data_IF_441079992510
#
_entry.id   IF_441079992510
#
_cell.length_a   1.000
_cell.length_b   1.000
_cell.length_c   1.000
_cell.angle_alpha   90.00
_cell.angle_beta   90.00
_cell.angle_gamma   90.00
#
_symmetry.space_group_name_H-M   'P 1'
#
loop_
_entity.id
_entity.type
_entity.pdbx_description
1 polymer ?
#
# COMPACT_ATOMS: atom_id res chain seq x y z
N UNK A 1 -7.19 -24.83 3.42
CA UNK A 1 -7.47 -23.33 3.52
C UNK A 1 -8.22 -22.35 2.26
N UNK A 2 -9.25 -22.11 2.82
CA UNK A 2 -10.08 -21.22 1.72
C UNK A 2 -9.20 -20.55 1.02
N UNK A 3 -9.31 -20.77 -0.60
CA UNK A 3 -9.23 -19.80 -1.87
C UNK A 3 -8.84 -18.60 -1.68
N UNK A 4 -7.79 -17.59 -1.74
CA UNK A 4 -8.03 -16.37 -1.83
C UNK A 4 -8.53 -15.57 -2.87
N UNK A 5 -9.66 -14.77 -2.39
CA UNK A 5 -10.68 -14.33 -3.33
C UNK A 5 -9.89 -12.89 -4.07
N UNK A 6 -10.40 -13.18 -5.34
CA UNK A 6 -9.36 -11.53 -5.95
C UNK A 6 -10.96 -11.12 -6.96
N UNK A 7 -10.92 -9.95 -7.00
CA UNK A 7 -11.90 -9.10 -7.92
C UNK A 7 -10.80 -8.68 -9.08
N UNK A 8 -11.04 -9.46 -10.31
CA UNK A 8 -10.25 -8.59 -11.15
C UNK A 8 -11.56 -7.65 -11.90
N UNK A 9 -10.88 -6.30 -12.61
CA UNK A 9 -11.75 -5.60 -12.89
C UNK A 9 -10.86 -5.20 -14.34
N UNK A 10 -11.43 -6.00 -15.16
CA UNK A 10 -10.65 -5.48 -17.10
C UNK A 10 -11.75 -5.33 -17.61
N UNK A 11 -12.10 -4.15 -18.64
CA UNK A 11 -12.73 -4.09 -19.86
C UNK A 11 -13.02 -5.00 -21.60
N UNK A 12 -10.69 -5.42 -21.59
CA UNK A 12 -10.72 -6.23 -22.38
C UNK A 12 -11.53 -8.38 -22.04
N UNK A 13 -12.09 -8.40 -22.51
CA UNK A 13 -12.72 -9.49 -21.82
C UNK A 13 -11.77 -10.50 -22.52
N UNK A 14 -11.16 -11.01 -23.42
CA UNK A 14 -10.16 -11.85 -23.93
C UNK A 14 -9.08 -11.65 -22.80
N UNK A 15 -8.37 -10.47 -22.85
CA UNK A 15 -7.44 -10.64 -21.87
C UNK A 15 -8.00 -10.61 -20.32
N UNK A 16 -8.89 -10.46 -20.00
CA UNK A 16 -9.65 -10.39 -18.65
C UNK A 16 -9.72 -12.57 -18.26
N UNK A 17 -10.83 -12.60 -19.21
CA UNK A 17 -10.70 -14.37 -19.31
C UNK A 17 -9.78 -15.01 -19.33
N UNK A 18 -8.66 -14.81 -19.92
CA UNK A 18 -7.21 -15.35 -19.75
C UNK A 18 -6.80 -15.25 -18.41
N UNK A 19 -6.56 -13.95 -18.11
CA UNK A 19 -5.72 -13.60 -17.09
C UNK A 19 -6.58 -14.36 -15.52
N UNK A 20 -7.94 -14.44 -15.31
CA UNK A 20 -8.69 -15.07 -14.58
C UNK A 20 -8.21 -16.51 -14.77
N UNK A 21 -8.56 -17.10 -16.07
CA UNK A 21 -8.16 -18.48 -16.08
C UNK A 21 -6.50 -18.92 -15.54
N UNK A 22 -6.20 -17.69 -15.98
CA UNK A 22 -4.31 -18.34 -15.21
C UNK A 22 -4.45 -18.54 -13.43
N UNK A 23 -5.00 -17.16 -13.18
CA UNK A 23 -5.00 -17.28 -11.42
C UNK A 23 -5.52 -18.02 -10.53
N UNK A 24 -6.71 -18.74 -11.07
CA UNK A 24 -7.67 -19.60 -10.81
C UNK A 24 -7.06 -21.01 -11.22
N UNK A 25 -5.98 -21.42 -11.89
CA UNK A 25 -5.20 -22.35 -12.28
C UNK A 25 -3.82 -22.70 -10.92
N UNK A 26 -3.68 -21.21 -10.31
CA UNK A 26 -3.21 -21.64 -9.32
C UNK A 26 -4.15 -20.87 -8.02
N UNK A 27 -5.15 -21.61 -7.90
CA UNK A 27 -6.11 -21.74 -6.60
C UNK A 27 -6.38 -20.34 -5.93
N UNK A 28 -6.34 -19.17 -7.11
CA UNK A 28 -7.39 -17.94 -6.65
C UNK A 28 -8.70 -17.87 -6.49
N UNK A 29 -9.77 -17.57 -6.18
CA UNK A 29 -11.42 -17.52 -6.49
C UNK A 29 -11.38 -16.29 -6.95
N UNK A 30 -11.30 -16.75 -8.54
CA UNK A 30 -11.50 -14.99 -9.21
C UNK A 30 -12.59 -14.61 -9.67
N UNK A 31 -13.24 -13.42 -9.12
CA UNK A 31 -14.33 -12.52 -9.90
C UNK A 31 -14.13 -11.59 -10.63
N UNK A 32 -13.92 -12.13 -12.44
CA UNK A 32 -14.07 -10.53 -13.19
C UNK A 32 -15.32 -9.74 -13.45
N UNK A 33 -14.99 -8.55 -13.44
CA UNK A 33 -15.94 -7.65 -14.09
C UNK A 33 -15.36 -6.78 -15.07
N UNK A 34 -16.18 -6.39 -15.68
CA UNK A 34 -16.18 -6.06 -17.01
C UNK A 34 -15.50 -4.43 -17.08
N UNK A 35 -16.07 -3.95 -16.45
CA UNK A 35 -15.92 -1.95 -15.55
C UNK A 35 -15.93 -1.78 -14.69
N UNK A 36 -15.27 -0.73 -14.21
CA UNK A 36 -15.25 -0.17 -13.18
C UNK A 36 -17.05 -0.23 -11.93
N UNK A 37 -18.15 0.35 -13.13
CA UNK A 37 -18.93 0.15 -12.46
C UNK A 37 -19.71 -1.09 -11.84
N UNK A 38 -19.49 -1.93 -12.68
CA UNK A 38 -19.87 -3.89 -12.09
C UNK A 38 -18.76 -4.07 -11.10
N UNK A 39 -17.67 -3.72 -11.52
CA UNK A 39 -16.21 -3.70 -10.32
C UNK A 39 -16.81 -3.36 -8.78
N UNK A 40 -17.11 -1.98 -8.78
CA UNK A 40 -17.82 -1.52 -7.36
C UNK A 40 -19.13 -1.92 -7.46
N UNK A 41 -20.01 -2.42 -7.71
CA UNK A 41 -21.13 -3.55 -7.60
C UNK A 41 -20.71 -4.86 -7.22
N UNK A 42 -20.12 -5.23 -7.48
CA UNK A 42 -19.38 -6.52 -7.31
C UNK A 42 -18.54 -6.52 -5.87
N UNK A 43 -18.15 -5.19 -5.42
CA UNK A 43 -16.84 -5.74 -4.55
C UNK A 43 -17.75 -5.08 -3.51
N UNK A 44 -19.15 -4.36 -3.47
CA UNK A 44 -20.20 -4.04 -2.34
C UNK A 44 -20.92 -5.30 -2.31
N UNK A 45 -20.94 -6.07 -3.05
CA UNK A 45 -21.66 -7.34 -2.96
C UNK A 45 -21.22 -8.70 -2.25
N UNK A 46 -19.74 -8.71 -2.46
CA UNK A 46 -18.67 -9.81 -2.43
C UNK A 46 -18.19 -9.71 -1.21
N UNK A 47 -17.13 -10.13 -0.98
CA UNK A 47 -16.06 -9.91 0.06
C UNK A 47 -14.91 -11.06 -0.91
N UNK A 48 -13.72 -10.06 -0.66
CA UNK A 48 -11.84 -9.70 -1.42
C UNK A 48 -11.28 -9.54 -0.57
N UNK A 49 -10.16 -10.33 -1.18
CA UNK A 49 -8.65 -10.53 -0.17
C UNK A 49 -7.92 -9.31 -1.26
N UNK A 50 -7.87 -9.21 -2.50
CA UNK A 50 -7.34 -8.61 -3.12
C UNK A 50 -7.80 -8.05 -4.19
N UNK A 51 -7.78 -6.50 -4.68
CA UNK A 51 -8.49 -6.06 -6.43
C UNK A 51 -7.23 -5.61 -7.27
N UNK A 52 -7.61 -5.67 -8.59
CA UNK A 52 -6.97 -5.93 -9.67
C UNK A 52 -7.59 -5.26 -10.62
N UNK A 53 -6.92 -3.89 -10.65
CA UNK A 53 -7.92 -2.98 -11.27
C UNK A 53 -7.43 -2.37 -13.14
N UNK A 54 -7.62 -2.46 -14.09
CA UNK A 54 -7.06 -2.13 -15.17
C UNK A 54 -7.45 -0.22 -14.89
N UNK A 55 -6.53 0.05 -15.04
CA UNK A 55 -6.37 1.54 -14.81
C UNK A 55 -7.48 2.58 -15.90
N UNK A 56 -7.34 1.97 -17.35
CA UNK A 56 -8.10 2.62 -18.05
C UNK A 56 -9.19 1.71 -18.75
N UNK A 57 -10.63 2.36 -17.95
CA UNK A 57 -11.52 1.73 -18.64
C UNK A 57 -13.02 2.33 -18.51
N UNK A 58 -13.34 2.32 -20.11
CA UNK A 58 -15.16 3.17 -19.98
C UNK A 58 -15.65 3.45 -18.81
N UNK A 59 -16.38 4.30 -18.63
CA UNK A 59 -17.39 4.24 -17.95
C UNK A 59 -16.53 5.25 -16.78
N UNK A 60 -16.05 3.63 -15.86
CA UNK A 60 -15.30 4.72 -14.87
C UNK A 60 -14.18 3.99 -14.45
N UNK A 61 -13.21 4.74 -14.74
CA UNK A 61 -11.66 4.15 -14.76
C UNK A 61 -10.98 3.49 -13.50
N UNK A 62 -9.98 2.72 -13.42
CA UNK A 62 -9.71 2.04 -12.24
C UNK A 62 -9.06 3.42 -11.31
N UNK A 63 -8.73 4.03 -11.22
CA UNK A 63 -8.41 4.89 -10.35
C UNK A 63 -9.80 5.61 -9.40
N UNK A 64 -10.82 5.90 -10.10
CA UNK A 64 -12.13 6.28 -9.53
C UNK A 64 -12.67 5.05 -8.99
N UNK A 65 -12.87 3.64 -9.41
CA UNK A 65 -13.06 2.81 -8.89
C UNK A 65 -12.17 2.53 -7.18
N UNK A 66 -10.64 3.00 -7.42
CA UNK A 66 -10.44 2.59 -6.12
C UNK A 66 -10.21 3.74 -5.49
N UNK A 67 -10.36 4.84 -5.65
CA UNK A 67 -11.30 5.93 -4.72
C UNK A 67 -12.19 5.12 -3.37
N UNK A 68 -13.25 5.08 -4.23
CA UNK A 68 -14.57 4.36 -3.94
C UNK A 68 -14.50 2.99 -2.74
N UNK A 69 -13.31 2.14 -3.66
CA UNK A 69 -13.06 0.86 -2.64
C UNK A 69 -12.56 1.38 -0.96
N UNK A 70 -11.43 2.55 -1.80
CA UNK A 70 -10.68 3.22 -0.05
C UNK A 70 -11.50 3.72 0.93
N UNK A 71 -12.76 4.42 0.15
CA UNK A 71 -13.97 4.87 1.03
C UNK A 71 -14.59 4.38 1.98
N UNK A 72 -14.63 2.66 1.54
CA UNK A 72 -15.59 1.61 2.80
C UNK A 72 -14.17 0.57 3.19
N UNK A 73 -13.16 0.66 2.83
CA UNK A 73 -11.89 -0.43 3.55
C UNK A 73 -10.77 0.07 2.82
N UNK A 74 -9.84 1.07 3.35
CA UNK A 74 -8.51 1.72 3.78
C UNK A 74 -7.40 0.57 2.96
N UNK A 75 -7.74 -0.69 3.63
CA UNK A 75 -6.72 -1.81 3.79
C UNK A 75 -6.96 -2.90 2.75
N UNK A 76 -7.83 -2.48 1.78
CA UNK A 76 -8.28 -3.55 0.67
C UNK A 76 -6.55 -3.84 -0.26
N UNK A 77 -6.19 -4.30 -0.27
CA UNK A 77 -4.85 -4.81 -1.35
C UNK A 77 -5.43 -3.97 -3.01
N UNK A 78 -4.54 -3.34 -3.44
CA UNK A 78 -5.21 -2.72 -4.52
C UNK A 78 -3.83 -3.07 -5.85
N UNK A 79 -3.65 -3.58 -6.76
CA UNK A 79 -2.63 -3.97 -8.02
C UNK A 79 -3.47 -3.28 -9.16
N UNK A 80 -2.66 -1.74 -9.39
CA UNK A 80 -3.29 -1.42 -10.98
C UNK A 80 -2.32 -2.11 -12.38
N UNK A 81 -3.19 -2.26 -13.52
CA UNK A 81 -2.84 -3.08 -14.61
C UNK A 81 -2.70 -1.69 -15.01
N UNK A 82 -1.47 -0.87 -16.12
CA UNK A 82 -1.68 0.35 -16.68
C UNK A 82 -0.87 0.35 -18.12
N UNK A 83 -1.15 0.53 -18.67
CA UNK A 83 -0.78 0.40 -20.42
C UNK A 83 0.84 1.82 -20.05
N UNK A 84 2.04 1.54 -20.64
CA UNK A 84 3.17 2.54 -20.19
C UNK A 84 3.66 3.76 -20.77
N UNK A 85 2.63 4.49 -21.14
CA UNK A 85 3.02 5.82 -20.74
C UNK A 85 2.19 7.15 -20.27
N UNK A 86 1.42 6.62 -18.97
CA UNK A 86 0.97 7.48 -18.26
C UNK A 86 1.66 7.99 -16.87
N UNK A 87 3.10 8.80 -17.08
CA UNK A 87 4.03 9.26 -15.68
C UNK A 87 2.62 9.77 -14.92
N UNK A 88 1.62 10.67 -15.62
CA UNK A 88 1.14 11.63 -14.21
C UNK A 88 -0.12 11.10 -13.93
N UNK A 89 -0.61 9.93 -14.60
CA UNK A 89 -1.79 9.19 -13.86
C UNK A 89 -1.31 8.29 -12.92
N UNK A 90 -0.03 7.53 -12.96
CA UNK A 90 0.81 6.76 -11.77
C UNK A 90 0.57 7.48 -10.59
N UNK A 91 0.92 9.02 -10.70
CA UNK A 91 1.21 9.88 -9.24
C UNK A 91 -0.12 10.28 -8.77
N UNK A 92 -1.39 10.46 -9.65
CA UNK A 92 -2.46 10.17 -8.70
C UNK A 92 -3.01 8.63 -8.25
N UNK A 93 -2.62 7.63 -8.84
CA UNK A 93 -3.02 6.40 -8.27
C UNK A 93 -2.16 6.03 -7.19
N UNK A 94 -0.91 6.53 -6.85
CA UNK A 94 -0.07 6.76 -5.43
C UNK A 94 -0.89 7.72 -4.65
N UNK A 95 -1.37 8.39 -4.74
CA UNK A 95 -2.10 9.53 -3.80
C UNK A 95 -3.53 8.80 -3.27
N UNK A 96 -4.09 7.51 -4.27
CA UNK A 96 -5.15 6.85 -3.39
C UNK A 96 -4.33 5.29 -2.64
N UNK A 97 -3.20 4.98 -2.37
CA UNK A 97 -2.78 4.29 -1.82
C UNK A 97 -2.55 3.16 -2.06
N UNK A 98 -2.69 2.28 -3.77
CA UNK A 98 -2.81 1.38 -4.28
C UNK A 98 -1.27 0.76 -4.12
N UNK A 99 -1.05 -0.64 -3.89
CA UNK A 99 -0.24 -1.65 -2.93
C UNK A 99 0.57 -1.96 -4.18
N UNK A 100 0.31 -1.80 -5.51
CA UNK A 100 1.32 -2.00 -6.37
C UNK A 100 0.78 -1.71 -7.99
N UNK A 101 1.74 -1.37 -9.12
CA UNK A 101 1.31 -1.55 -10.22
C UNK A 101 1.74 -2.69 -11.74
N UNK A 102 1.47 -3.07 -12.06
CA UNK A 102 2.32 -3.59 -13.23
C UNK A 102 1.71 -3.21 -14.85
N UNK A 103 2.98 -2.45 -15.32
CA UNK A 103 2.85 -2.27 -17.31
C UNK A 103 2.65 -3.05 -18.24
N UNK A 104 1.85 -2.96 -18.30
CA UNK A 104 1.01 -3.81 -19.94
C UNK A 104 2.21 -3.66 -20.85
N UNK A 105 3.17 -4.89 -21.85
CA UNK A 105 2.32 -5.65 -21.32
C UNK A 105 3.23 -6.48 -20.32
N UNK A 106 3.06 -7.27 -19.64
CA UNK A 106 3.38 -8.13 -18.56
C UNK A 106 3.58 -9.63 -18.53
N UNK A 107 4.49 -10.22 -17.65
CA UNK A 107 4.48 -11.74 -17.56
C UNK A 107 3.39 -11.90 -16.81
N UNK A 108 2.43 -13.33 -16.53
CA UNK A 108 1.58 -13.43 -15.71
C UNK A 108 2.55 -14.13 -14.70
N UNK A 109 3.33 -14.56 -14.94
CA UNK A 109 4.16 -14.80 -13.29
C UNK A 109 4.83 -13.96 -12.52
N UNK A 110 5.21 -12.86 -13.58
CA UNK A 110 5.23 -11.99 -12.48
C UNK A 110 4.29 -10.85 -11.56
N UNK A 111 3.08 -10.75 -12.20
CA UNK A 111 1.72 -11.19 -11.08
C UNK A 111 1.30 -11.75 -10.93
N UNK A 112 1.87 -13.04 -10.74
CA UNK A 112 1.16 -13.91 -9.74
C UNK A 112 2.63 -13.69 -8.37
N UNK A 113 3.60 -13.71 -8.56
CA UNK A 113 4.53 -13.24 -7.52
C UNK A 113 3.95 -12.18 -6.62
N UNK A 114 3.55 -11.13 -7.23
CA UNK A 114 3.16 -9.66 -6.84
C UNK A 114 2.30 -9.79 -5.91
N UNK A 115 0.83 -10.74 -6.70
CA UNK A 115 -0.35 -11.17 -5.74
C UNK A 115 0.18 -12.20 -4.50
N UNK A 116 0.81 -12.80 -4.81
CA UNK A 116 1.74 -14.05 -3.37
C UNK A 116 2.29 -13.05 -2.81
N UNK A 117 3.04 -11.96 -2.61
CA UNK A 117 3.90 -11.32 -1.95
C UNK A 117 3.10 -10.11 -1.25
N UNK A 118 1.60 -9.78 -1.93
CA UNK A 118 1.25 -8.55 -0.69
C UNK A 118 -0.10 -9.82 -0.13
N UNK A 119 -0.52 -10.24 -0.59
CA UNK A 119 -1.10 -11.72 0.25
C UNK A 119 -0.29 -12.27 1.63
N UNK A 120 0.30 -12.52 1.09
CA UNK A 120 1.35 -12.78 2.20
C UNK A 120 1.46 -11.86 3.21
N UNK A 121 1.83 -11.05 3.34
CA UNK A 121 2.11 -9.56 4.20
C UNK A 121 0.57 -9.08 5.02
N UNK A 122 -0.63 -9.42 4.13
CA UNK A 122 -2.33 -9.77 4.91
C UNK A 122 -2.16 -10.59 5.66
N UNK A 123 -1.63 -11.63 5.40
CA UNK A 123 -2.08 -12.82 6.12
C UNK A 123 -0.98 -13.17 7.12
N UNK A 124 0.23 -12.77 6.78
CA UNK A 124 0.96 -12.65 8.03
C UNK A 124 0.75 -11.74 8.87
N UNK A 125 -0.14 -11.91 9.60
CA UNK A 125 -0.31 -10.64 10.92
C UNK A 125 0.52 -11.41 11.55
N UNK A 126 1.75 -11.40 12.08
CA UNK A 126 3.35 -11.21 12.74
C UNK A 126 3.62 -12.98 12.72
N UNK A 127 4.41 -12.88 12.01
CA UNK A 127 5.69 -13.90 12.42
C UNK A 127 7.14 -13.43 12.40
N UNK A 128 7.58 -13.32 13.59
CA UNK A 128 8.79 -12.72 14.22
C UNK A 128 9.74 -12.57 13.55
N UNK A 129 9.96 -11.15 12.81
CA UNK A 129 11.34 -10.61 13.55
C UNK A 129 11.05 -9.78 14.41
N UNK A 130 11.41 -8.84 15.75
CA UNK A 130 11.78 -7.97 16.93
C UNK A 130 10.23 -8.21 17.08
N UNK A 131 10.25 -8.38 18.58
CA UNK A 131 9.18 -8.44 19.57
C UNK A 131 8.69 -6.91 19.95
N UNK A 132 8.95 -6.04 19.56
CA UNK A 132 8.58 -4.67 19.18
C UNK A 132 6.99 -4.49 18.91
N UNK A 133 6.25 -4.65 19.36
CA UNK A 133 4.84 -4.49 18.95
C UNK A 133 4.34 -3.12 19.06
N UNK A 134 4.46 -2.16 19.58
CA UNK A 134 4.39 -0.97 20.20
C UNK A 134 5.96 -0.14 19.90
N UNK A 135 5.61 1.23 19.34
CA UNK A 135 6.91 2.17 19.49
C UNK A 135 6.16 3.20 19.83
N UNK A 136 7.07 3.79 20.36
CA UNK A 136 6.67 4.89 20.88
C UNK A 136 7.36 6.28 20.29
N UNK A 137 6.79 6.94 19.57
CA UNK A 137 7.84 7.78 18.25
C UNK A 137 7.08 9.42 19.22
N UNK A 138 8.07 10.25 19.69
CA UNK A 138 7.46 11.45 20.52
C UNK A 138 5.99 10.91 21.20
N UNK A 139 5.06 12.47 20.72
CA UNK A 139 3.95 11.31 21.46
C UNK A 139 3.01 11.14 20.70
N UNK A 140 3.28 9.81 19.79
CA UNK A 140 2.83 8.94 19.20
C UNK A 140 3.02 7.64 19.92
N UNK A 141 2.23 6.87 20.02
CA UNK A 141 2.02 5.32 20.17
C UNK A 141 1.70 4.62 18.67
N UNK A 142 2.52 4.27 18.27
CA UNK A 142 2.46 2.93 16.86
C UNK A 142 2.56 1.49 17.16
N UNK A 143 1.24 0.97 17.44
CA UNK A 143 0.74 -0.49 17.31
C UNK A 143 1.04 -0.97 16.17
N UNK A 144 2.14 -1.52 15.30
CA UNK A 144 2.16 -2.12 14.08
C UNK A 144 1.97 -3.68 14.06
N UNK A 145 1.22 -4.04 14.64
CA UNK A 145 0.10 -5.35 14.37
C UNK A 145 -1.28 -4.89 14.65
N UNK A 146 -1.53 -4.10 14.69
CA UNK A 146 -2.63 -3.23 14.59
C UNK A 146 -3.02 -1.99 13.53
N UNK A 147 -1.37 -1.92 13.13
CA UNK A 147 -1.92 -0.57 12.34
C UNK A 147 -2.09 0.71 12.61
N UNK A 148 -2.34 0.62 13.93
CA UNK A 148 -3.02 2.10 15.19
C UNK A 148 -1.62 2.79 14.90
N UNK A 149 -1.89 4.30 14.63
CA UNK A 149 -0.72 5.46 14.89
C UNK A 149 -2.02 6.57 16.21
N UNK A 150 -1.62 6.49 17.24
CA UNK A 150 -2.17 7.27 18.44
C UNK A 150 -1.34 8.49 18.89
N UNK A 151 -2.58 9.68 18.69
CA UNK A 151 -1.64 10.35 18.99
C UNK A 151 -2.33 10.25 20.47
N UNK A 152 -1.09 10.98 21.37
CA UNK A 152 -1.49 11.09 23.01
C UNK A 152 -1.16 12.64 23.62
N UNK A 153 -0.81 13.56 22.63
CA UNK A 153 -0.50 15.07 23.10
C UNK A 153 -1.81 16.02 22.90
N UNK A 154 -2.50 15.90 24.26
CA UNK A 154 -3.69 16.58 23.89
C UNK A 154 -5.30 15.96 24.55
N UNK A 155 -6.32 16.31 25.25
CA UNK A 155 -6.91 15.88 25.42
C UNK A 155 -8.40 14.78 24.93
N UNK A 156 -7.53 14.37 23.86
CA UNK A 156 -8.54 13.07 22.91
C UNK A 156 -6.99 12.31 22.67
N UNK A 157 -7.35 10.58 22.93
CA UNK A 157 -6.54 9.93 21.89
C UNK A 157 -7.35 9.24 20.19
N UNK A 158 -6.78 10.13 19.84
CA UNK A 158 -6.68 10.57 18.37
C UNK A 158 -5.70 9.23 17.50
N UNK A 159 -6.75 8.52 16.72
CA UNK A 159 -6.21 7.30 16.23
C UNK A 159 -6.43 7.75 15.06
N UNK A 160 -5.33 7.22 13.86
CA UNK A 160 -5.33 7.10 12.37
C UNK A 160 -4.48 4.72 12.03
N UNK A 161 -5.77 4.92 11.43
CA UNK A 161 -5.25 3.57 10.60
C UNK A 161 -4.69 3.41 9.45
N UNK A 162 -3.41 2.91 9.21
CA UNK A 162 -2.21 3.22 8.34
C UNK A 162 -2.82 1.78 7.60
N UNK A 163 -2.71 2.20 6.07
CA UNK A 163 -2.36 0.82 5.13
C UNK A 163 -1.09 -0.09 5.66
N UNK A 164 -0.78 -1.12 5.07
CA UNK A 164 -0.49 -1.78 5.48
C UNK A 164 1.09 -1.46 4.27
N UNK A 165 1.29 -0.92 3.42
CA UNK A 165 2.78 0.23 3.14
C UNK A 165 3.21 1.16 4.27
N UNK A 166 1.86 1.53 4.25
CA UNK A 166 2.71 2.97 5.56
C UNK A 166 2.60 2.66 6.80
N UNK A 167 2.03 1.51 7.45
CA UNK A 167 2.78 0.74 8.60
C UNK A 167 3.82 -0.05 8.52
N UNK A 168 4.17 -0.78 7.31
CA UNK A 168 5.19 -1.17 7.40
C UNK A 168 6.92 0.48 6.90
N UNK A 169 6.25 0.64 6.67
CA UNK A 169 7.82 2.10 6.13
C UNK A 169 7.49 2.47 7.49
N UNK A 170 6.67 2.97 8.19
CA UNK A 170 6.60 3.44 9.55
C UNK A 170 7.49 2.67 10.52
N UNK A 171 7.08 1.08 10.82
CA UNK A 171 8.20 0.39 11.22
C UNK A 171 9.37 0.66 11.43
N UNK A 172 9.82 0.74 9.69
CA UNK A 172 11.42 0.59 9.51
C UNK A 172 11.84 1.97 9.85
N UNK A 173 10.79 3.19 9.80
CA UNK A 173 11.62 4.24 10.64
C UNK A 173 11.52 4.53 11.88
N UNK A 174 11.37 3.95 12.66
CA UNK A 174 11.03 3.53 13.97
C UNK A 174 11.98 2.39 14.26
N UNK A 175 12.54 1.97 13.80
CA UNK A 175 14.35 1.43 13.61
C UNK A 175 15.36 1.69 13.67
N UNK A 176 15.28 2.62 12.26
CA UNK A 176 16.05 3.78 12.04
C UNK A 176 16.27 4.93 12.65
N UNK A 177 15.22 5.11 14.19
CA UNK A 177 15.40 6.81 14.26
C UNK A 177 16.54 7.11 14.78
N UNK A 178 16.27 8.07 14.14
CA UNK A 178 17.80 9.49 14.19
C UNK A 178 18.84 8.53 13.67
N UNK A 179 18.60 7.69 12.55
CA UNK A 179 19.90 7.12 11.39
C UNK A 179 18.67 7.16 10.23
N UNK A 180 19.88 6.99 8.90
CA UNK A 180 19.31 7.33 8.09
C UNK A 180 18.45 5.75 7.24
N UNK A 181 17.42 5.92 6.95
CA UNK A 181 17.07 4.60 5.97
C UNK A 181 17.02 4.58 4.66
N UNK A 182 17.67 3.94 4.33
CA UNK A 182 18.14 4.35 2.16
C UNK A 182 16.88 3.59 1.91
N UNK A 183 16.95 4.86 0.83
CA UNK A 183 15.67 4.20 -0.30
C UNK A 183 15.64 2.57 -0.85
N UNK A 184 17.40 2.50 -1.33
CA UNK A 184 17.19 0.68 -1.46
C UNK A 184 16.76 -0.12 -0.36
N UNK A 185 17.23 -0.22 1.04
CA UNK A 185 16.86 -0.84 1.97
C UNK A 185 15.18 -0.99 1.76
N UNK A 186 14.13 0.60 1.98
CA UNK A 186 13.01 0.52 2.39
C UNK A 186 12.35 -0.22 0.95
N UNK A 187 12.87 0.03 -0.21
CA UNK A 187 12.07 -0.67 -1.51
C UNK A 187 12.02 -1.91 -1.47
N UNK A 188 13.27 -2.26 -1.40
CA UNK A 188 13.58 -3.80 -1.39
C UNK A 188 12.49 -4.42 -0.37
N UNK A 189 12.29 -3.67 0.90
CA UNK A 189 11.63 -4.76 2.36
C UNK A 189 10.22 -4.35 1.88
N UNK A 190 9.70 -3.43 1.30
CA UNK A 190 8.19 -2.87 1.16
C UNK A 190 7.80 -3.34 -0.31
N UNK A 191 8.69 -2.91 -1.11
CA UNK A 191 8.11 -3.22 -2.72
C UNK A 191 8.67 -4.52 -3.66
N UNK A 192 9.68 -5.02 -3.15
CA UNK A 192 10.77 -6.50 -3.82
C UNK A 192 11.35 -5.95 -4.58
N UNK A 193 11.67 -4.62 -5.43
CA UNK A 193 12.35 -4.01 -6.01
C UNK A 193 12.68 -2.03 -5.91
N UNK A 194 13.85 -2.07 -6.73
CA UNK A 194 14.39 -0.36 -6.66
C UNK A 194 14.45 -0.42 -8.21
N UNK A 195 13.20 0.10 -8.31
CA UNK A 195 12.62 0.52 -9.78
C UNK A 195 12.32 2.38 -9.55
N UNK A 196 12.25 2.98 -10.93
CA UNK A 196 11.40 4.04 -10.67
C UNK A 196 10.10 4.28 -10.07
N UNK A 197 9.67 3.68 -10.55
CA UNK A 197 8.10 3.45 -10.22
C UNK A 197 7.69 3.03 -8.89
N UNK A 198 8.59 2.37 -8.43
CA UNK A 198 8.81 1.98 -6.90
C UNK A 198 9.52 2.93 -5.94
N UNK A 199 10.52 4.06 -6.48
CA UNK A 199 10.86 5.21 -6.17
C UNK A 199 9.81 6.06 -5.66
N UNK A 200 9.00 6.42 -6.41
CA UNK A 200 8.18 7.66 -6.75
C UNK A 200 6.58 7.35 -5.76
N UNK A 201 6.41 5.72 -5.69
CA UNK A 201 5.68 5.46 -4.71
C UNK A 201 6.10 6.01 -2.97
N UNK A 202 7.69 5.18 -2.45
CA UNK A 202 7.71 6.02 -1.27
C UNK A 202 7.68 6.86 -1.42
N UNK A 203 7.94 8.47 -1.88
CA UNK A 203 7.62 9.99 -1.58
C UNK A 203 6.31 9.92 -1.42
N UNK A 204 5.75 9.38 -1.76
CA UNK A 204 4.24 9.80 -1.83
C UNK A 204 3.96 8.77 -0.40
N UNK A 205 4.46 7.88 0.27
CA UNK A 205 4.20 7.52 1.47
C UNK A 205 4.56 8.26 2.64
N UNK A 206 5.82 8.74 2.42
CA UNK A 206 6.64 9.69 3.43
C UNK A 206 5.84 10.57 3.32
N UNK A 207 5.10 11.68 2.38
CA UNK A 207 4.35 12.79 1.80
C UNK A 207 3.33 12.54 3.44
N UNK A 208 2.37 11.34 3.27
CA UNK A 208 1.48 10.57 4.05
C UNK A 208 1.81 10.55 5.67
N UNK A 209 2.67 9.69 5.57
CA UNK A 209 3.51 9.64 7.19
C UNK A 209 3.76 10.98 7.75
N UNK A 210 4.09 11.58 7.48
CA UNK A 210 4.56 13.23 7.55
C UNK A 210 2.97 14.05 7.73
N UNK A 211 2.02 13.78 7.25
CA UNK A 211 1.12 14.52 7.29
C UNK A 211 0.53 13.62 8.91
N UNK A 212 0.27 12.45 8.66
CA UNK A 212 -0.01 12.03 10.14
C UNK A 212 0.91 12.47 11.77
N UNK A 213 2.04 12.38 11.15
CA UNK A 213 3.31 12.54 12.46
C UNK A 213 3.39 14.29 12.36
N UNK A 214 2.08 14.71 11.94
CA UNK A 214 2.65 16.58 12.05
C UNK A 214 1.91 17.24 12.84
N UNK A 215 1.30 16.61 14.12
CA UNK A 215 1.07 17.04 15.86
C UNK A 215 1.88 17.27 16.53
N UNK A 216 3.43 16.32 16.12
CA UNK A 216 4.37 16.50 17.01
C UNK A 216 5.14 17.49 16.34
N UNK A 217 5.74 18.84 16.63
CA UNK A 217 6.95 19.51 16.46
C UNK A 217 8.00 19.25 16.13
N UNK A 218 8.59 18.14 17.64
CA UNK A 218 9.35 17.46 17.78
C UNK A 218 9.89 16.15 16.81
N UNK A 219 8.95 15.98 16.03
CA UNK A 219 8.95 14.70 14.79
C UNK A 219 9.43 15.12 13.59
N UNK A 220 10.10 14.82 12.88
CA UNK A 220 10.49 15.30 11.29
C UNK A 220 11.14 13.90 10.90
N UNK A 221 10.35 13.80 9.35
CA UNK A 221 11.27 12.89 9.24
C UNK A 221 11.95 13.69 7.32
N UNK A 222 12.96 14.11 7.63
CA UNK A 222 13.62 14.58 6.70
C UNK A 222 14.43 13.92 5.46
N UNK A 223 14.74 14.37 4.05
CA UNK A 223 15.48 14.01 2.96
C UNK A 223 16.79 13.86 3.77
N UNK A 224 17.57 13.25 3.68
CA UNK A 224 18.62 12.53 3.39
C UNK A 224 19.37 12.31 1.63
N UNK A 225 19.29 13.93 0.99
CA UNK A 225 20.29 14.14 -0.34
C UNK A 225 20.73 12.74 -0.71
N UNK A 226 20.73 11.90 -2.00
CA UNK A 226 21.31 11.02 -2.55
C UNK A 226 21.42 9.66 -1.60
N UNK A 227 20.49 9.58 -0.63
CA UNK A 227 20.67 8.64 0.72
C UNK A 227 19.70 8.24 0.52
N UNK A 228 18.40 8.52 1.12
CA UNK A 228 17.03 7.97 1.87
C UNK A 228 16.35 9.31 2.90
N UNK A 229 15.83 8.69 3.69
CA UNK A 229 15.17 9.49 4.75
C UNK A 229 15.36 9.18 6.45
N UNK A 230 15.70 9.98 6.97
CA UNK A 230 15.56 9.75 8.57
C UNK A 230 14.36 10.38 9.34
N UNK A 231 14.14 9.51 10.13
CA UNK A 231 13.19 10.30 11.21
C UNK A 231 13.93 10.54 12.43
N UNK A 232 13.48 11.94 12.72
CA UNK A 232 14.26 12.34 13.44
C UNK A 232 13.05 12.86 14.93
N UNK A 233 13.66 12.65 16.39
CA UNK A 233 12.71 12.87 17.42
C UNK A 233 14.23 13.87 18.18
N UNK A 234 13.36 15.37 18.10
CA UNK A 234 14.64 16.10 18.86
C UNK A 234 14.05 15.34 20.32
N UNK A 235 15.36 15.46 21.19
CA UNK A 235 15.31 15.27 22.20
C UNK A 235 14.96 16.33 23.43
N UNK A 236 13.77 16.32 23.93
CA UNK A 236 13.20 17.75 24.88
C UNK A 236 14.73 17.93 25.68
N UNK A 237 15.11 19.33 25.15
CA UNK A 237 16.44 19.73 25.87
C UNK A 237 15.74 20.56 27.15
N UNK A 238 15.45 19.80 28.26
CA UNK A 238 15.11 20.20 29.50
C UNK A 238 15.64 22.26 29.35
N UNK A 239 15.19 22.70 29.89
CA UNK A 239 15.37 23.80 29.71
C UNK A 239 14.73 23.96 31.30
#
# INVERSE_FOLDING_TARGET
MSASKILLVEDDQNFGDVLKSYLEMHDYDVTLASDGVMGLETYRKGSFDLCIFDFMMPRKDGFTLAREVREKDKEMPIIFLTAKNLKEDILEGFKIGADDYLSKPFNSEELLLRIQAILRRVNKGVEKEDDVKEYQIGEYIFNYPLRILTWQGGSGNEREKLSPKEAHLLKMFCQHKNDVLTRAEALAKIWGEDNYFTARSMDVFVTKLRKYLSKDDNLQIMNIHGNGFRLIEKDQVDM
#
